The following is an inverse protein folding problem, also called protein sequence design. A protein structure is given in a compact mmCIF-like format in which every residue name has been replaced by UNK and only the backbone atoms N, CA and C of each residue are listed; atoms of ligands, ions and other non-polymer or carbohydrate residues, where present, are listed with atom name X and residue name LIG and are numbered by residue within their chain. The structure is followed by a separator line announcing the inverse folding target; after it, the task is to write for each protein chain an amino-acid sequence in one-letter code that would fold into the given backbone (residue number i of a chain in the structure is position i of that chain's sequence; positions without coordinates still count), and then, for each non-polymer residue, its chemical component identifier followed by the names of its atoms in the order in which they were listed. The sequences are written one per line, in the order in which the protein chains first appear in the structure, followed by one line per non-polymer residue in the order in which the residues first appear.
data_IF_880643710654
#
_entry.id   IF_880643710654
#
_cell.length_a   1.000
_cell.length_b   1.000
_cell.length_c   1.000
_cell.angle_alpha   90.00
_cell.angle_beta   90.00
_cell.angle_gamma   90.00
#
_symmetry.space_group_name_H-M   'P 1'
#
loop_
_entity.id
_entity.type
_entity.pdbx_description
1 polymer ?
#
# COMPACT_ATOMS: atom_id res chain seq x y z
N UNK A 1 -19.30 -10.03 -15.08
CA UNK A 1 -19.13 -8.91 -15.24
C UNK A 1 -19.24 -7.89 -15.60
N UNK A 2 -19.28 -6.70 -15.63
CA UNK A 2 -20.20 -5.88 -16.49
C UNK A 2 -18.59 -4.86 -16.06
N UNK A 3 -18.23 -4.10 -16.80
CA UNK A 3 -17.00 -3.45 -17.76
C UNK A 3 -17.08 -1.92 -17.45
N UNK A 4 -16.51 -1.08 -16.65
CA UNK A 4 -16.33 0.40 -17.11
C UNK A 4 -15.48 0.85 -18.10
N UNK A 5 -15.41 2.03 -18.74
CA UNK A 5 -14.64 2.44 -19.66
C UNK A 5 -13.53 3.58 -18.44
N UNK A 6 -12.77 3.49 -17.79
CA UNK A 6 -11.79 4.99 -17.97
C UNK A 6 -10.16 4.92 -18.88
N UNK A 7 -10.02 6.26 -19.33
CA UNK A 7 -10.80 7.38 -19.44
C UNK A 7 -10.90 8.13 -20.84
N UNK A 8 -11.81 8.60 -21.44
CA UNK A 8 -11.74 8.82 -23.17
C UNK A 8 -10.81 10.61 -23.07
N UNK A 9 -11.04 11.32 -21.91
CA UNK A 9 -10.21 12.76 -21.76
C UNK A 9 -9.44 12.63 -20.49
N UNK A 10 -8.17 12.64 -20.19
CA UNK A 10 -7.49 13.13 -18.91
C UNK A 10 -6.74 14.64 -19.15
N UNK A 11 -6.74 15.43 -18.48
CA UNK A 11 -6.43 16.56 -18.60
C UNK A 11 -5.01 16.76 -18.91
N UNK A 12 -4.34 15.10 -17.69
CA UNK A 12 -3.12 15.09 -18.34
C UNK A 12 -2.27 13.70 -18.72
N UNK A 13 -2.93 13.27 -18.82
CA UNK A 13 -2.07 12.12 -19.72
C UNK A 13 -2.75 11.42 -21.30
N UNK A 14 -2.57 12.47 -21.98
CA UNK A 14 -2.51 12.25 -23.31
C UNK A 14 -1.53 12.22 -24.24
N UNK A 15 -1.17 11.28 -24.85
CA UNK A 15 0.31 11.82 -25.96
C UNK A 15 0.40 12.88 -27.04
N UNK A 16 1.82 13.77 -26.71
CA UNK A 16 1.60 15.16 -26.94
C UNK A 16 1.71 14.94 -29.29
N UNK A 17 1.36 13.60 -29.50
CA UNK A 17 1.49 13.86 -30.90
C UNK A 17 -0.35 13.97 -31.26
N UNK A 18 -1.11 14.19 -30.29
CA UNK A 18 -2.84 14.57 -30.48
C UNK A 18 -2.78 16.16 -30.58
N UNK A 19 -1.78 16.85 -30.05
CA UNK A 19 -1.87 18.43 -29.69
C UNK A 19 -1.13 19.10 -31.10
N UNK A 20 0.00 17.92 -31.46
CA UNK A 20 1.06 18.24 -31.75
C UNK A 20 0.61 18.08 -33.49
N UNK A 21 1.08 19.33 -34.36
CA UNK A 21 1.74 18.86 -35.89
C UNK A 21 2.94 18.60 -36.41
N UNK A 22 2.67 18.13 -37.80
CA UNK A 22 4.25 17.56 -38.69
C UNK A 22 5.13 18.17 -37.75
N UNK A 23 5.33 19.38 -37.15
CA UNK A 23 6.42 20.44 -37.50
C UNK A 23 6.53 20.48 -35.70
N UNK A 24 6.41 20.11 -35.39
CA UNK A 24 5.76 19.84 -33.26
C UNK A 24 5.36 20.90 -32.66
N UNK A 25 4.70 22.12 -33.80
CA UNK A 25 3.93 22.85 -33.30
C UNK A 25 2.66 22.59 -32.86
N UNK A 26 1.97 23.18 -31.95
CA UNK A 26 0.32 23.29 -31.63
C UNK A 26 -0.63 22.74 -33.00
N UNK A 27 -1.44 22.17 -32.83
CA UNK A 27 -2.61 22.10 -33.32
C UNK A 27 -3.68 23.11 -33.28
N UNK A 28 -4.50 23.38 -34.52
CA UNK A 28 -5.35 24.46 -34.68
C UNK A 28 -6.64 23.63 -33.66
N UNK A 29 -7.76 24.19 -33.33
CA UNK A 29 -8.74 24.10 -33.02
C UNK A 29 -10.01 22.87 -33.26
N UNK A 30 -10.04 22.97 -34.69
CA UNK A 30 -10.53 22.29 -35.49
C UNK A 30 -9.96 20.51 -35.17
N UNK A 31 -8.68 20.94 -35.92
CA UNK A 31 -7.79 19.54 -35.58
C UNK A 31 -8.00 18.89 -34.47
N UNK A 32 -7.71 19.40 -33.49
CA UNK A 32 -7.85 18.99 -31.82
C UNK A 32 -8.99 18.07 -31.43
N UNK A 33 -10.26 18.67 -31.70
CA UNK A 33 -11.69 18.01 -31.96
C UNK A 33 -11.94 17.33 -32.57
N UNK A 34 -11.54 17.10 -34.33
CA UNK A 34 -11.26 15.88 -35.20
C UNK A 34 -10.56 14.97 -34.57
N UNK A 35 -9.59 14.94 -33.98
CA UNK A 35 -8.77 14.08 -33.29
C UNK A 35 -9.36 12.85 -32.09
N UNK A 36 -10.18 14.36 -31.05
CA UNK A 36 -10.48 13.69 -30.15
C UNK A 36 -12.04 12.53 -30.65
N UNK A 37 -13.27 13.35 -31.86
CA UNK A 37 -14.04 13.01 -32.37
C UNK A 37 -13.34 11.39 -32.86
N UNK A 38 -12.37 11.34 -33.27
CA UNK A 38 -11.87 9.80 -34.00
C UNK A 38 -11.56 8.97 -33.15
N UNK A 39 -10.88 9.79 -32.02
CA UNK A 39 -10.43 8.67 -30.80
C UNK A 39 -11.62 8.24 -29.91
N UNK A 40 -12.39 8.78 -29.28
CA UNK A 40 -13.76 8.59 -28.86
C UNK A 40 -14.73 7.62 -29.95
N UNK A 41 -14.91 7.88 -31.10
CA UNK A 41 -15.67 6.73 -31.99
C UNK A 41 -14.94 5.89 -32.31
N UNK A 42 -13.95 5.60 -32.40
CA UNK A 42 -13.06 4.43 -32.44
C UNK A 42 -13.16 3.55 -30.98
N UNK A 43 -12.83 3.89 -30.14
CA UNK A 43 -12.93 2.98 -28.80
C UNK A 43 -14.26 2.84 -28.46
N UNK A 44 -15.13 3.49 -27.79
CA UNK A 44 -16.44 3.89 -27.53
C UNK A 44 -17.07 2.53 -28.40
N UNK A 45 -17.15 3.15 -30.02
CA UNK A 45 -17.33 2.37 -31.48
C UNK A 45 -16.94 1.07 -31.18
N UNK A 46 -15.87 0.66 -30.98
CA UNK A 46 -15.10 -0.86 -30.86
C UNK A 46 -15.82 -1.77 -29.29
N UNK A 47 -15.81 -1.12 -28.11
CA UNK A 47 -16.71 -1.79 -26.99
C UNK A 47 -18.09 -1.27 -26.42
N UNK A 48 -18.73 -0.52 -27.15
CA UNK A 48 -20.56 -0.61 -26.96
C UNK A 48 -20.94 -2.03 -26.67
N UNK A 49 -20.17 -2.81 -26.96
CA UNK A 49 -21.41 -4.42 -26.74
C UNK A 49 -20.93 -4.95 -25.82
N UNK A 50 -19.46 -4.46 -24.60
CA UNK A 50 -19.04 -4.53 -23.15
C UNK A 50 -19.27 -3.95 -22.36
N UNK A 51 -18.52 -2.36 -22.65
CA UNK A 51 -18.20 -0.99 -21.43
C UNK A 51 -20.18 -0.58 -21.77
N UNK A 52 -20.26 -0.93 -20.23
CA UNK A 52 -21.84 -0.03 -19.66
C UNK A 52 -21.87 1.52 -19.70
N UNK A 53 -20.43 1.82 -19.25
CA UNK A 53 -20.22 2.96 -18.55
C UNK A 53 -19.04 3.46 -19.18
N UNK A 54 -18.69 5.03 -19.27
CA UNK A 54 -17.41 5.78 -19.38
C UNK A 54 -17.37 6.60 -18.52
N UNK A 55 -16.44 6.53 -18.17
CA UNK A 55 -15.55 7.88 -17.50
C UNK A 55 -14.76 8.79 -18.71
N UNK A 56 -16.01 9.64 -19.05
CA UNK A 56 -16.22 10.31 -20.27
C UNK A 56 -14.62 12.08 -20.17
N UNK A 57 -14.62 12.40 -19.38
CA UNK A 57 -13.98 13.54 -18.71
C UNK A 57 -13.92 13.39 -17.35
N UNK A 58 -12.26 13.19 -17.57
CA UNK A 58 -11.77 13.01 -16.10
C UNK A 58 -10.83 14.09 -15.43
N UNK A 59 -10.68 14.56 -14.05
CA UNK A 59 -10.14 15.28 -13.13
C UNK A 59 -10.24 16.70 -13.87
N UNK A 60 -10.75 17.09 -14.59
CA UNK A 60 -10.73 18.70 -15.39
C UNK A 60 -10.56 19.85 -14.47
N UNK A 61 -11.64 19.92 -13.40
CA UNK A 61 -11.18 20.97 -12.21
C UNK A 61 -10.18 20.83 -11.27
N UNK A 62 -9.72 22.14 -10.92
CA UNK A 62 -8.73 22.81 -10.74
C UNK A 62 -8.68 22.06 -9.14
N UNK A 63 -7.40 21.75 -8.30
CA UNK A 63 -7.66 21.47 -6.73
C UNK A 63 -7.14 23.20 -5.92
N UNK A 64 -6.86 23.49 -7.15
CA UNK A 64 -6.69 25.33 -6.14
C UNK A 64 -7.67 26.37 -6.37
N UNK A 65 -8.10 26.23 -4.63
CA UNK A 65 -9.38 26.73 -4.89
C UNK A 65 -9.17 28.42 -3.95
N UNK A 66 -8.17 28.85 -3.90
CA UNK A 66 -7.81 29.70 -4.27
C UNK A 66 -8.15 31.05 -5.25
N UNK A 67 -7.65 30.45 -6.57
CA UNK A 67 -8.23 30.92 -7.77
C UNK A 67 -9.46 30.82 -8.43
N UNK A 68 -10.21 31.82 -7.82
CA UNK A 68 -11.39 31.74 -8.40
C UNK A 68 -11.40 32.19 -9.85
N UNK A 69 -10.54 32.31 -10.83
CA UNK A 69 -10.30 32.89 -12.21
C UNK A 69 -10.38 31.50 -13.15
N UNK A 70 -9.93 30.55 -12.65
CA UNK A 70 -8.86 29.59 -13.06
C UNK A 70 -9.95 28.10 -12.66
N UNK A 71 -11.11 28.22 -12.90
CA UNK A 71 -12.06 27.05 -12.38
C UNK A 71 -11.42 24.90 -13.45
N UNK A 72 -11.14 25.46 -14.12
CA UNK A 72 -10.36 23.88 -14.70
C UNK A 72 -8.68 24.08 -14.50
N UNK A 73 -8.35 22.74 -14.57
CA UNK A 73 -7.03 22.98 -14.78
C UNK A 73 -6.23 23.32 -16.37
N UNK A 74 -5.00 24.04 -15.75
CA UNK A 74 -3.85 24.09 -17.06
C UNK A 74 -3.93 22.51 -18.19
N UNK A 75 -4.45 22.90 -19.51
CA UNK A 75 -4.24 21.63 -20.11
C UNK A 75 -4.05 22.08 -21.60
N UNK A 76 -3.49 21.25 -22.33
CA UNK A 76 -2.91 21.33 -23.92
C UNK A 76 -4.54 21.53 -24.49
N UNK A 77 -5.92 20.37 -23.88
CA UNK A 77 -7.20 20.78 -24.30
C UNK A 77 -7.96 21.89 -24.33
N UNK A 78 -7.51 22.53 -23.07
CA UNK A 78 -8.08 23.92 -22.59
C UNK A 78 -7.63 25.26 -23.78
N UNK A 79 -6.09 25.05 -23.61
CA UNK A 79 -5.47 25.93 -24.37
C UNK A 79 -5.47 26.13 -26.05
N UNK A 80 -6.28 24.98 -27.00
CA UNK A 80 -6.56 24.74 -28.11
C UNK A 80 -7.74 25.13 -28.23
N UNK A 81 -8.43 24.29 -27.19
CA UNK A 81 -9.98 23.82 -27.95
C UNK A 81 -10.81 24.65 -26.84
N UNK A 82 -10.72 25.32 -25.40
CA UNK A 82 -10.86 25.92 -24.88
C UNK A 82 -12.70 25.02 -24.01
N UNK A 83 -12.91 25.49 -23.05
CA UNK A 83 -13.72 24.75 -22.21
C UNK A 83 -15.11 23.68 -22.86
N UNK A 84 -15.14 24.13 -24.00
CA UNK A 84 -15.87 23.79 -24.71
C UNK A 84 -15.97 21.82 -25.17
N UNK A 85 -14.46 21.65 -25.27
CA UNK A 85 -14.02 20.23 -25.18
C UNK A 85 -14.65 19.42 -24.73
N UNK A 86 -15.27 19.81 -23.21
CA UNK A 86 -15.86 18.59 -22.32
C UNK A 86 -17.12 18.53 -22.74
N UNK A 87 -17.90 18.87 -23.18
CA UNK A 87 -19.49 18.86 -23.62
C UNK A 87 -18.88 18.12 -25.09
N UNK A 88 -18.08 18.53 -25.77
CA UNK A 88 -18.10 17.74 -27.31
C UNK A 88 -17.66 16.53 -26.79
N UNK A 89 -16.74 16.29 -26.06
CA UNK A 89 -16.48 14.73 -25.62
C UNK A 89 -17.71 13.76 -25.43
N UNK A 90 -18.25 14.56 -24.32
CA UNK A 90 -19.65 13.67 -23.92
C UNK A 90 -20.87 13.85 -25.32
N UNK A 91 -20.68 14.28 -26.24
CA UNK A 91 -21.58 14.44 -27.51
C UNK A 91 -20.95 13.09 -28.19
N UNK A 92 -19.68 13.24 -28.87
CA UNK A 92 -19.08 12.24 -29.50
C UNK A 92 -19.26 11.05 -28.79
N UNK A 93 -19.39 11.07 -27.46
CA UNK A 93 -19.44 9.68 -27.01
C UNK A 93 -20.88 8.74 -26.97
N UNK A 94 -21.59 9.63 -26.55
CA UNK A 94 -22.96 9.58 -26.84
C UNK A 94 -23.46 9.30 -28.31
N UNK A 95 -23.19 9.78 -29.33
CA UNK A 95 -22.95 9.96 -30.67
C UNK A 95 -22.49 8.45 -30.96
N UNK A 96 -20.99 7.75 -30.47
CA UNK A 96 -20.35 6.74 -30.83
C UNK A 96 -21.10 5.44 -30.21
N UNK A 97 -22.07 5.78 -28.82
CA UNK A 97 -22.73 4.32 -27.80
C UNK A 97 -23.98 5.58 -27.36
N UNK A 98 -25.30 5.44 -27.73
CA UNK A 98 -25.94 5.85 -26.95
C UNK A 98 -26.74 5.39 -25.36
N UNK A 99 -26.29 4.05 -26.01
CA UNK A 99 -26.69 3.45 -24.59
C UNK A 99 -25.67 3.15 -23.46
N UNK A 100 -24.19 3.97 -23.54
CA UNK A 100 -23.78 3.86 -22.21
C UNK A 100 -23.82 4.88 -21.23
N UNK A 101 -24.28 4.66 -20.51
CA UNK A 101 -23.76 5.63 -19.37
C UNK A 101 -22.50 6.56 -19.86
N UNK A 102 -22.78 8.07 -19.05
CA UNK A 102 -21.36 8.76 -19.39
C UNK A 102 -21.28 9.62 -18.33
N UNK A 103 -20.22 9.46 -17.56
CA UNK A 103 -19.96 9.90 -16.39
C UNK A 103 -19.07 11.05 -16.48
N UNK A 104 -18.46 12.14 -15.77
CA UNK A 104 -17.69 12.88 -15.11
C UNK A 104 -17.04 12.51 -14.08
N UNK A 105 -15.53 12.24 -13.91
CA UNK A 105 -14.83 11.88 -12.70
C UNK A 105 -13.73 12.54 -12.29
N UNK A 106 -13.32 12.35 -11.08
CA UNK A 106 -12.51 13.38 -10.31
C UNK A 106 -12.37 12.61 -8.95
N UNK A 107 -11.32 13.10 -8.57
CA UNK A 107 -10.65 12.84 -7.15
C UNK A 107 -10.77 14.36 -6.18
N UNK A 108 -10.81 14.21 -5.19
CA UNK A 108 -11.27 15.45 -4.15
C UNK A 108 -12.07 15.75 -4.44
N UNK A 109 -13.26 15.09 -4.98
CA UNK A 109 -14.52 15.76 -5.29
C UNK A 109 -15.28 15.82 -4.07
N UNK A 110 -15.04 15.23 -2.80
CA UNK A 110 -15.82 15.22 -1.72
C UNK A 110 -14.91 16.69 -1.08
N UNK A 111 -14.14 17.25 -1.44
CA UNK A 111 -13.28 18.33 -1.01
C UNK A 111 -14.77 19.70 -0.60
N UNK A 112 -14.89 20.52 0.10
CA UNK A 112 -15.84 21.69 0.00
C UNK A 112 -16.04 22.76 -1.25
N UNK A 113 -14.73 23.07 -1.42
CA UNK A 113 -14.69 23.76 -2.52
C UNK A 113 -14.60 23.23 -3.76
N UNK A 114 -13.74 22.58 -4.09
CA UNK A 114 -13.79 21.56 -5.24
C UNK A 114 -15.08 21.00 -5.60
N UNK A 115 -16.08 20.19 -4.89
CA UNK A 115 -17.63 19.65 -4.81
C UNK A 115 -18.55 21.02 -5.43
N UNK A 116 -18.28 22.18 -4.82
CA UNK A 116 -18.98 22.98 -5.73
C UNK A 116 -18.33 23.47 -6.53
N UNK A 117 -17.08 23.54 -7.00
CA UNK A 117 -16.66 23.15 -8.88
C UNK A 117 -17.44 22.81 -9.25
N UNK A 118 -16.76 21.37 -9.32
CA UNK A 118 -17.34 20.52 -9.68
C UNK A 118 -19.00 20.57 -10.14
N UNK A 119 -19.74 20.60 -8.81
CA UNK A 119 -21.18 20.98 -9.19
C UNK A 119 -21.63 22.13 -10.15
N UNK A 120 -21.08 23.56 -10.19
CA UNK A 120 -21.60 24.30 -10.97
C UNK A 120 -20.79 23.61 -12.68
N UNK A 121 -19.84 22.95 -13.03
CA UNK A 121 -19.35 22.41 -14.16
C UNK A 121 -20.37 21.87 -14.81
N UNK A 122 -20.79 20.61 -13.79
CA UNK A 122 -21.77 19.56 -14.30
C UNK A 122 -23.90 19.68 -14.48
N UNK A 123 -23.81 20.59 -13.66
CA UNK A 123 -25.24 21.63 -13.97
C UNK A 123 -24.94 22.75 -15.24
N UNK A 124 -23.90 23.17 -15.29
CA UNK A 124 -23.97 24.10 -16.40
C UNK A 124 -23.75 22.96 -17.72
N UNK A 125 -23.01 21.58 -17.75
CA UNK A 125 -23.48 21.07 -18.82
C UNK A 125 -25.09 20.13 -18.95
N UNK A 126 -25.62 20.31 -17.42
CA UNK A 126 -27.39 19.40 -18.12
C UNK A 126 -28.08 20.72 -18.43
N UNK A 127 -27.33 22.29 -18.37
CA UNK A 127 -28.37 23.10 -18.56
C UNK A 127 -28.28 23.53 -20.30
N UNK A 128 -26.90 22.92 -20.78
CA UNK A 128 -26.82 22.75 -22.09
C UNK A 128 -27.41 21.88 -22.90
N UNK A 129 -27.67 20.96 -22.06
CA UNK A 129 -28.35 19.78 -22.72
C UNK A 129 -26.84 18.64 -23.47
N UNK A 130 -26.12 18.71 -22.29
CA UNK A 130 -24.97 17.54 -22.30
C UNK A 130 -25.42 16.18 -22.34
N UNK A 131 -25.06 15.01 -22.77
CA UNK A 131 -25.70 13.68 -22.62
C UNK A 131 -24.62 13.19 -21.13
N UNK A 132 -24.98 14.07 -20.53
CA UNK A 132 -24.39 13.87 -19.09
C UNK A 132 -25.31 12.31 -17.69
N UNK A 133 -24.87 11.47 -17.68
CA UNK A 133 -25.89 10.25 -17.28
C UNK A 133 -25.41 10.15 -15.58
N UNK A 134 -24.18 10.77 -15.08
CA UNK A 134 -23.46 10.54 -13.82
C UNK A 134 -22.41 11.19 -13.35
N UNK A 135 -22.04 11.39 -12.26
CA UNK A 135 -20.82 11.51 -11.54
C UNK A 135 -19.92 10.85 -10.85
N UNK A 136 -18.94 10.49 -11.16
CA UNK A 136 -17.86 9.60 -10.95
C UNK A 136 -17.09 10.19 -9.82
N UNK A 137 -16.74 9.27 -8.11
CA UNK A 137 -16.66 9.68 -7.51
C UNK A 137 -14.92 8.73 -6.81
N UNK A 138 -14.29 9.57 -6.98
CA UNK A 138 -13.05 8.64 -7.64
C UNK A 138 -12.36 8.59 -5.73
N UNK A 139 -13.01 7.24 -5.02
CA UNK A 139 -12.83 7.12 -3.77
C UNK A 139 -11.34 6.81 -2.84
N UNK A 140 -10.13 7.48 -3.57
CA UNK A 140 -8.91 7.66 -3.42
C UNK A 140 -8.50 8.22 -1.58
N UNK A 141 -9.39 7.56 -0.88
CA UNK A 141 -9.73 8.06 0.49
C UNK A 141 -8.60 7.49 1.36
N UNK A 142 -8.73 8.13 2.60
CA UNK A 142 -7.42 7.82 3.49
C UNK A 142 -8.16 7.86 4.96
N UNK A 143 -7.49 7.71 5.77
CA UNK A 143 -7.91 8.14 7.54
C UNK A 143 -8.64 8.78 8.33
N UNK A 144 -8.06 10.19 7.23
CA UNK A 144 -8.62 11.54 8.28
C UNK A 144 -8.80 12.09 6.74
N UNK A 145 -9.09 12.24 5.26
CA UNK A 145 -9.98 13.02 4.65
C UNK A 145 -10.30 12.11 3.27
N UNK A 146 -11.40 12.51 2.78
CA UNK A 146 -12.58 13.16 2.95
C UNK A 146 -13.20 12.79 4.76
N UNK A 147 -13.94 13.80 5.47
CA UNK A 147 -14.07 13.07 6.72
C UNK A 147 -15.85 12.39 6.18
N UNK A 148 -16.23 12.08 7.14
CA UNK A 148 -18.08 11.17 6.63
C UNK A 148 -18.93 12.19 6.67
N UNK A 149 -18.50 13.62 6.69
CA UNK A 149 -19.54 14.76 6.69
C UNK A 149 -19.20 15.65 5.24
N UNK A 150 -18.26 15.59 4.95
CA UNK A 150 -17.49 15.91 3.39
C UNK A 150 -18.28 14.92 2.60
N UNK A 151 -17.85 13.86 2.79
CA UNK A 151 -18.54 12.37 1.54
C UNK A 151 -19.92 12.60 1.74
N UNK A 152 -20.70 12.45 2.79
CA UNK A 152 -21.85 12.58 2.70
C UNK A 152 -22.46 14.21 2.18
N UNK A 153 -21.55 15.21 2.54
CA UNK A 153 -22.32 16.21 1.72
C UNK A 153 -22.38 16.14 0.58
N UNK A 154 -20.92 15.94 -0.08
CA UNK A 154 -21.15 15.55 -1.68
C UNK A 154 -21.90 14.92 -2.36
N UNK A 155 -21.72 13.36 -1.81
CA UNK A 155 -23.02 13.06 -2.37
C UNK A 155 -24.30 13.09 -2.53
N UNK A 156 -24.94 14.26 -1.31
CA UNK A 156 -26.11 14.67 -1.01
C UNK A 156 -26.22 15.94 -2.26
N UNK A 157 -24.93 16.35 -2.72
CA UNK A 157 -24.95 18.00 -2.96
C UNK A 157 -25.10 17.37 -4.90
N UNK A 158 -24.15 16.22 -5.32
CA UNK A 158 -24.10 16.08 -6.64
C UNK A 158 -25.73 15.23 -6.95
N UNK A 159 -26.28 14.73 -5.42
CA UNK A 159 -27.39 13.94 -5.83
C UNK A 159 -28.28 15.42 -6.21
N UNK A 160 -28.31 16.00 -6.06
CA UNK A 160 -29.24 17.37 -6.56
C UNK A 160 -29.24 17.24 -7.95
N UNK A 161 -28.37 17.35 -8.85
CA UNK A 161 -28.68 17.25 -10.07
C UNK A 161 -29.49 16.11 -11.13
N UNK A 162 -29.90 15.01 -10.16
CA UNK A 162 -30.67 14.01 -10.67
C UNK A 162 -29.72 13.27 -11.25
N UNK A 163 -28.78 13.27 -11.23
CA UNK A 163 -27.54 11.91 -12.08
C UNK A 163 -27.09 10.85 -11.26
N UNK A 164 -26.81 9.84 -11.74
CA UNK A 164 -26.24 8.58 -11.35
C UNK A 164 -24.96 9.15 -10.38
N UNK A 165 -24.94 8.27 -9.20
CA UNK A 165 -23.69 8.70 -8.43
C UNK A 165 -22.94 7.19 -8.41
N UNK A 166 -21.53 6.90 -8.71
CA UNK A 166 -20.66 6.12 -8.33
C UNK A 166 -19.47 6.04 -8.00
N UNK A 167 -19.32 5.79 -6.20
CA UNK A 167 -17.84 5.32 -6.16
C UNK A 167 -17.41 4.66 -7.10
N UNK A 168 -16.36 5.26 -7.79
CA UNK A 168 -15.08 4.96 -8.35
C UNK A 168 -13.82 4.67 -7.71
N UNK A 169 -12.56 3.90 -8.00
CA UNK A 169 -11.41 3.82 -7.62
C UNK A 169 -10.99 3.77 -6.21
N UNK A 170 -12.13 2.78 -5.04
CA UNK A 170 -11.93 3.14 -4.25
C UNK A 170 -10.62 2.09 -3.42
N UNK A 171 -9.65 3.37 -3.38
CA UNK A 171 -8.75 2.46 -2.33
C UNK A 171 -8.84 2.97 -1.01
N UNK A 172 -8.42 2.05 0.15
CA UNK A 172 -7.83 3.08 1.49
C UNK A 172 -6.80 2.35 1.63
N UNK A 173 -5.83 3.18 2.23
CA UNK A 173 -4.18 2.85 2.13
C UNK A 173 -3.79 3.12 3.73
N UNK A 174 -3.06 2.18 4.08
CA UNK A 174 -1.96 2.30 5.25
C UNK A 174 -1.00 3.16 5.41
N UNK A 175 -1.64 4.55 6.05
CA UNK A 175 -1.07 5.93 6.13
C UNK A 175 -0.57 6.33 7.34
N UNK A 176 0.37 5.61 8.01
CA UNK A 176 1.08 5.54 9.65
C UNK A 176 1.88 6.31 9.18
N UNK A 177 2.08 7.42 10.08
CA UNK A 177 3.13 8.89 9.57
C UNK A 177 3.96 9.07 11.24
N UNK A 178 4.17 7.77 12.24
CA UNK A 178 4.97 8.02 13.41
C UNK A 178 4.77 6.62 14.35
N UNK A 179 5.90 6.61 15.40
CA UNK A 179 6.13 5.44 16.32
C UNK A 179 5.93 5.94 17.61
N UNK A 180 5.14 5.27 17.90
CA UNK A 180 5.33 4.77 19.52
C UNK A 180 6.09 3.62 20.42
N UNK A 181 7.02 4.13 21.44
CA UNK A 181 7.24 2.84 21.96
C UNK A 181 6.66 2.18 23.41
N UNK A 182 6.01 1.06 23.17
CA UNK A 182 5.27 0.31 24.27
C UNK A 182 5.83 -0.08 25.55
N UNK A 183 5.48 -0.05 26.88
CA UNK A 183 6.80 -0.96 27.71
C UNK A 183 5.91 -1.78 28.62
N UNK A 184 6.32 -2.91 29.19
CA UNK A 184 5.49 -3.89 30.15
C UNK A 184 6.51 -3.96 31.16
N UNK A 185 6.34 -3.63 32.23
CA UNK A 185 6.87 -4.51 33.45
C UNK A 185 7.45 -5.93 33.55
N UNK A 186 5.94 -6.27 33.74
CA UNK A 186 5.67 -8.25 33.63
C UNK A 186 4.18 -8.21 32.74
N UNK A 187 4.33 -9.25 32.27
CA UNK A 187 3.03 -9.57 30.99
C UNK A 187 1.37 -9.44 32.17
N UNK A 188 1.31 -8.90 33.78
CA UNK A 188 0.61 -8.16 34.58
C UNK A 188 -0.07 -6.87 34.61
N UNK A 189 1.12 -6.01 34.22
CA UNK A 189 0.91 -5.00 34.53
C UNK A 189 0.83 -3.89 33.58
N UNK A 190 0.33 -2.79 33.46
CA UNK A 190 -0.51 -1.87 32.51
C UNK A 190 0.60 -1.53 31.68
N UNK A 191 0.45 -1.30 30.41
CA UNK A 191 1.29 -1.25 29.30
C UNK A 191 1.58 0.33 29.31
N UNK A 192 2.96 1.07 29.21
CA UNK A 192 3.08 2.58 28.86
C UNK A 192 3.36 2.82 27.87
N UNK A 193 2.72 3.82 27.35
CA UNK A 193 3.10 4.95 26.30
C UNK A 193 3.92 5.35 26.52
N UNK A 194 5.41 5.75 26.01
CA UNK A 194 5.97 6.64 26.31
C UNK A 194 6.23 7.57 24.90
N UNK A 195 5.23 8.20 24.32
CA UNK A 195 4.82 8.43 23.23
C UNK A 195 5.36 8.59 22.09
N UNK A 196 5.19 9.93 21.27
CA UNK A 196 6.00 9.96 19.92
C UNK A 196 7.78 9.84 20.30
N UNK A 197 8.00 8.46 19.05
CA UNK A 197 9.72 8.47 19.34
C UNK A 197 10.21 8.65 17.90
N UNK A 198 9.32 8.87 16.78
CA UNK A 198 10.03 8.85 15.69
C UNK A 198 8.90 9.26 14.43
N UNK A 199 8.68 10.33 13.97
CA UNK A 199 7.71 10.78 12.64
C UNK A 199 8.74 10.84 11.13
N UNK A 200 7.83 10.44 10.28
CA UNK A 200 8.25 10.56 8.85
C UNK A 200 8.74 12.25 8.63
N UNK A 201 8.09 13.31 8.99
CA UNK A 201 8.52 14.52 8.77
C UNK A 201 9.74 14.88 9.38
N UNK A 202 10.55 14.11 10.27
CA UNK A 202 12.16 14.11 10.72
C UNK A 202 12.52 12.89 10.19
N UNK A 203 12.49 12.22 8.99
CA UNK A 203 13.32 11.34 8.43
C UNK A 203 13.13 12.09 7.01
N UNK A 204 14.81 12.58 6.49
CA UNK A 204 14.89 13.57 5.31
C UNK A 204 14.91 12.51 4.17
N UNK A 205 15.23 11.56 3.95
CA UNK A 205 14.79 10.24 2.89
C UNK A 205 13.27 9.96 2.42
N UNK A 206 12.28 9.63 3.49
CA UNK A 206 10.97 9.07 3.75
C UNK A 206 10.02 10.44 3.34
N UNK A 207 9.12 9.80 2.38
CA UNK A 207 8.05 10.55 1.86
C UNK A 207 6.60 10.28 2.65
N UNK A 208 6.75 8.92 3.07
CA UNK A 208 5.24 8.60 3.84
C UNK A 208 5.40 7.14 3.96
N UNK A 209 4.33 6.56 4.84
CA UNK A 209 3.93 5.41 5.50
C UNK A 209 4.98 4.64 5.98
N UNK A 210 5.28 4.65 7.75
CA UNK A 210 6.17 4.63 8.21
C UNK A 210 5.09 3.41 8.45
N UNK A 211 5.85 2.01 8.28
CA UNK A 211 5.06 0.53 8.32
C UNK A 211 5.92 -0.22 9.08
N UNK A 212 5.56 -1.27 9.26
CA UNK A 212 5.88 -2.42 10.66
C UNK A 212 7.59 -2.09 10.76
N UNK A 213 8.19 -1.39 12.42
CA UNK A 213 9.49 -1.63 12.86
C UNK A 213 10.14 -2.46 13.53
N UNK A 214 10.92 -2.27 13.76
CA UNK A 214 11.71 -3.36 14.84
C UNK A 214 13.32 -2.81 15.57
N UNK A 215 12.96 -3.04 16.23
CA UNK A 215 14.36 -2.50 17.48
C UNK A 215 15.29 -3.53 17.37
N UNK A 216 16.59 -3.21 18.11
CA UNK A 216 18.18 -3.55 18.21
C UNK A 216 18.85 -3.39 19.07
N UNK A 217 19.57 -3.40 20.47
CA UNK A 217 20.46 -3.18 21.38
C UNK A 217 21.68 -3.66 21.20
N UNK A 218 22.38 -2.72 20.79
CA UNK A 218 24.31 -2.83 20.85
C UNK A 218 25.17 -2.03 20.98
N UNK A 219 25.66 -2.52 21.70
CA UNK A 219 27.03 -1.45 22.27
C UNK A 219 26.64 -0.45 23.13
N UNK A 220 25.59 -0.20 23.78
CA UNK A 220 25.25 0.38 24.55
C UNK A 220 24.14 2.01 23.84
N UNK A 221 23.57 1.64 22.76
CA UNK A 221 22.74 2.24 21.40
C UNK A 221 21.77 1.43 21.27
N UNK A 222 20.43 1.95 21.01
CA UNK A 222 19.08 1.52 20.73
C UNK A 222 18.97 1.49 19.56
N UNK A 223 18.63 0.95 18.29
CA UNK A 223 18.49 1.20 16.97
C UNK A 223 17.18 0.66 16.60
N UNK A 224 16.47 1.35 16.22
CA UNK A 224 14.58 1.30 15.48
C UNK A 224 15.07 1.30 13.97
N UNK A 225 14.92 0.12 13.41
CA UNK A 225 14.88 -0.32 12.01
C UNK A 225 13.34 -0.19 11.52
N UNK A 226 13.12 0.69 10.61
CA UNK A 226 11.96 0.98 9.91
C UNK A 226 12.02 0.97 8.19
N UNK A 227 10.37 0.63 7.55
CA UNK A 227 10.25 0.69 6.36
C UNK A 227 9.14 1.73 5.68
N UNK A 228 9.84 2.68 5.46
CA UNK A 228 8.89 3.65 4.93
C UNK A 228 9.23 4.30 3.24
N UNK A 229 8.27 4.65 2.15
CA UNK A 229 8.57 5.59 0.90
C UNK A 229 9.31 6.52 0.97
N UNK A 230 10.11 6.21 -0.03
CA UNK A 230 11.03 7.23 -0.49
C UNK A 230 10.35 8.24 -1.45
N UNK A 231 10.91 9.34 -1.77
CA UNK A 231 10.78 10.69 -2.55
C UNK A 231 9.77 9.53 -4.03
N UNK A 232 10.34 8.42 -4.79
CA UNK A 232 9.93 8.22 -5.72
C UNK A 232 9.13 6.78 -5.98
N UNK A 233 8.31 6.91 -4.45
CA UNK A 233 7.30 5.93 -3.50
C UNK A 233 7.95 4.55 -3.50
N UNK A 234 9.54 4.61 -3.75
CA UNK A 234 9.82 3.47 -3.46
C UNK A 234 9.97 2.53 -1.77
N UNK A 235 9.52 1.56 -1.02
CA UNK A 235 9.57 1.24 -0.06
C UNK A 235 11.50 0.93 -0.07
N UNK A 236 12.25 1.62 1.17
CA UNK A 236 13.35 1.11 1.43
C UNK A 236 13.36 1.21 3.18
N UNK A 237 14.48 0.47 3.69
CA UNK A 237 14.57 0.87 5.35
C UNK A 237 15.61 1.55 6.00
N UNK A 238 14.92 1.90 6.35
CA UNK A 238 16.08 3.44 7.54
C UNK A 238 16.21 2.88 9.03
N UNK A 239 17.06 3.61 9.40
CA UNK A 239 17.75 3.14 10.87
C UNK A 239 17.28 4.69 11.86
N UNK A 240 17.00 4.37 12.85
CA UNK A 240 17.59 5.91 13.71
C UNK A 240 17.90 5.04 14.99
N UNK A 241 18.83 5.95 15.95
CA UNK A 241 19.81 5.61 16.84
C UNK A 241 19.39 6.25 18.36
N UNK A 242 19.10 6.16 19.59
CA UNK A 242 19.10 6.48 20.82
C UNK A 242 19.53 5.81 21.86
N UNK A 243 19.81 6.61 22.87
CA UNK A 243 20.43 6.41 23.81
C UNK A 243 19.62 5.66 25.37
N UNK A 244 18.35 5.77 24.76
CA UNK A 244 16.73 4.86 25.54
C UNK A 244 16.49 3.86 24.64
N UNK A 245 15.73 2.88 24.76
CA UNK A 245 15.20 2.19 24.61
C UNK A 245 13.47 2.56 23.93
N UNK A 246 13.15 3.42 25.03
CA UNK A 246 11.90 4.11 24.87
C UNK A 246 12.03 5.51 23.62
N UNK A 247 13.21 5.73 23.33
CA UNK A 247 13.62 6.97 22.61
C UNK A 247 13.52 8.40 23.03
N UNK A 248 13.46 9.28 22.86
CA UNK A 248 13.11 9.29 20.93
C UNK A 248 14.06 9.20 19.93
N UNK A 249 14.15 8.30 18.81
CA UNK A 249 15.57 8.14 18.20
C UNK A 249 15.36 8.89 17.23
N UNK A 250 17.07 9.25 16.65
CA UNK A 250 17.07 10.48 15.57
C UNK A 250 17.59 9.65 14.15
N UNK A 251 16.88 9.33 13.39
CA UNK A 251 17.00 8.81 12.41
C UNK A 251 18.37 9.03 11.33
N UNK A 252 19.10 8.60 10.80
CA UNK A 252 20.09 8.65 9.63
C UNK A 252 19.58 9.46 8.25
N UNK A 253 20.56 10.19 7.81
CA UNK A 253 19.95 11.14 7.00
C UNK A 253 19.31 9.53 5.22
N UNK A 254 20.00 9.06 5.51
CA UNK A 254 19.89 7.95 4.44
C UNK A 254 19.62 6.43 5.01
N UNK A 255 18.41 5.60 4.46
CA UNK A 255 17.93 4.43 3.99
C UNK A 255 19.43 2.99 3.96
N UNK A 256 18.92 2.49 4.56
CA UNK A 256 20.10 1.33 4.45
C UNK A 256 20.55 1.33 2.86
N UNK A 257 21.58 1.34 2.64
CA UNK A 257 22.11 0.86 1.06
C UNK A 257 21.90 -0.49 0.66
N UNK A 258 21.33 -0.94 0.14
CA UNK A 258 20.91 -2.41 -0.61
C UNK A 258 19.87 -2.56 0.05
N UNK A 259 19.06 -1.94 1.13
CA UNK A 259 17.70 -2.05 1.25
C UNK A 259 16.46 -1.51 0.61
N UNK A 260 15.49 -2.47 0.47
CA UNK A 260 14.10 -2.64 -0.54
C UNK A 260 13.36 -3.08 0.23
N UNK A 261 11.87 -3.25 0.10
CA UNK A 261 10.64 -3.71 0.47
C UNK A 261 10.71 -3.02 1.68
N UNK A 262 9.79 -3.89 2.85
CA UNK A 262 9.41 -3.47 3.95
C UNK A 262 9.58 -4.77 5.14
N UNK A 263 8.94 -4.35 6.29
CA UNK A 263 8.82 -5.30 7.60
C UNK A 263 10.58 -6.05 7.76
N UNK A 264 11.80 -4.93 8.41
CA UNK A 264 12.43 -5.58 8.95
C UNK A 264 12.48 -6.40 10.21
N UNK A 265 13.17 -6.76 10.68
CA UNK A 265 13.12 -7.81 11.92
C UNK A 265 14.86 -7.90 12.20
N UNK A 266 15.10 -7.73 12.89
CA UNK A 266 16.43 -7.43 13.35
C UNK A 266 16.96 -8.73 14.91
N UNK A 267 17.40 -9.83 14.13
CA UNK A 267 18.06 -10.70 15.20
C UNK A 267 19.46 -10.71 15.41
N UNK A 268 19.71 -10.88 16.58
CA UNK A 268 21.14 -10.58 17.19
C UNK A 268 21.80 -11.84 17.77
N UNK A 269 22.00 -12.57 17.35
CA UNK A 269 21.92 -14.27 17.19
C UNK A 269 23.36 -13.73 19.16
N UNK A 270 23.68 -15.26 19.59
CA UNK A 270 24.80 -15.49 20.49
C UNK A 270 26.10 -15.19 20.39
N UNK A 271 26.75 -15.22 19.17
CA UNK A 271 27.65 -14.83 18.81
C UNK A 271 27.99 -13.73 18.66
N UNK A 272 26.76 -12.66 18.80
CA UNK A 272 27.03 -11.42 18.47
C UNK A 272 27.10 -10.54 17.01
N UNK A 273 26.37 -11.61 16.13
CA UNK A 273 26.35 -11.11 14.60
C UNK A 273 25.01 -10.89 14.56
N UNK A 274 24.98 -9.86 13.88
CA UNK A 274 23.09 -9.05 14.03
C UNK A 274 23.03 -9.25 12.12
N UNK A 275 21.55 -9.97 11.93
CA UNK A 275 20.73 -10.24 10.59
C UNK A 275 19.49 -9.66 11.01
N UNK A 276 19.22 -8.50 9.59
CA UNK A 276 18.24 -7.55 9.28
C UNK A 276 17.79 -8.84 8.07
N UNK A 277 16.72 -9.33 8.23
CA UNK A 277 15.31 -10.37 7.98
C UNK A 277 14.71 -9.07 6.85
N UNK A 278 13.98 -9.01 6.13
CA UNK A 278 12.89 -8.06 5.82
C UNK A 278 12.41 -9.03 4.07
N UNK A 279 11.20 -8.36 3.72
CA UNK A 279 10.80 -7.93 2.27
C UNK A 279 9.31 -8.51 2.79
N UNK A 280 8.72 -7.84 1.81
CA UNK A 280 7.19 -8.14 1.85
C UNK A 280 6.32 -8.37 0.21
N UNK A 281 5.57 -8.87 -0.24
CA UNK A 281 5.07 -9.07 -1.49
C UNK A 281 3.55 -7.62 -1.75
N UNK A 282 3.32 -7.79 -2.52
CA UNK A 282 2.08 -6.78 -3.23
C UNK A 282 2.71 -5.52 -2.86
N UNK A 283 1.70 -4.65 -1.74
CA UNK A 283 2.11 -3.50 -1.46
C UNK A 283 3.17 -3.07 -0.96
N UNK A 284 4.07 -4.09 -0.38
CA UNK A 284 5.59 -3.84 0.11
C UNK A 284 6.55 -3.92 -0.66
N UNK A 285 6.31 -4.47 -2.39
CA UNK A 285 7.01 -4.22 -3.64
C UNK A 285 8.09 -5.14 -3.80
N UNK A 286 8.68 -6.76 -2.87
CA UNK A 286 9.50 -7.73 -3.02
C UNK A 286 9.80 -8.25 -4.41
N UNK A 287 8.41 -8.76 -4.97
CA UNK A 287 8.27 -8.85 -6.24
C UNK A 287 9.30 -7.85 -7.35
N UNK A 288 8.85 -6.67 -7.06
CA UNK A 288 9.79 -5.71 -7.92
C UNK A 288 10.88 -5.59 -7.78
N UNK A 289 11.89 -6.17 -6.94
CA UNK A 289 13.17 -6.81 -6.99
C UNK A 289 13.84 -8.14 -7.19
N UNK A 290 13.10 -8.88 -7.78
CA UNK A 290 13.77 -9.86 -8.31
C UNK A 290 14.91 -10.05 -9.53
N UNK A 291 15.37 -8.91 -10.00
CA UNK A 291 16.35 -8.65 -10.71
C UNK A 291 17.69 -7.95 -9.76
N UNK A 292 17.68 -7.48 -8.69
CA UNK A 292 18.64 -6.94 -7.92
C UNK A 292 18.24 -5.32 -8.07
N UNK A 293 16.96 -5.02 -9.41
CA UNK A 293 16.96 -3.53 -9.45
C UNK A 293 15.43 -3.37 -9.39
N UNK A 294 14.86 -2.36 -9.11
CA UNK A 294 13.07 -1.92 -8.83
C UNK A 294 12.88 -1.96 -10.29
N UNK A 295 11.64 -2.96 -10.44
CA UNK A 295 11.10 -2.85 -12.02
C UNK A 295 9.29 -2.40 -11.54
N UNK A 296 8.79 -1.44 -11.76
CA UNK A 296 7.73 -0.92 -11.24
C UNK A 296 6.23 -2.29 -11.49
N UNK A 297 6.51 -2.60 -12.78
CA UNK A 297 5.59 -3.58 -13.65
C UNK A 297 5.87 -4.74 -13.33
N UNK A 298 7.15 -5.62 -12.42
CA UNK A 298 7.48 -6.96 -12.46
C UNK A 298 6.18 -7.70 -11.47
N UNK A 299 5.97 -9.15 -12.00
CA UNK A 299 5.09 -9.11 -11.61
C UNK A 299 5.74 -10.45 -10.44
N UNK A 300 4.70 -11.30 -10.18
CA UNK A 300 5.46 -12.61 -9.15
C UNK A 300 5.97 -13.60 -9.34
N UNK A 301 6.15 -14.88 -9.24
CA UNK A 301 6.39 -16.13 -9.84
C UNK A 301 5.17 -16.74 -10.36
N UNK A 302 5.15 -17.50 -11.63
CA UNK A 302 4.45 -18.25 -11.79
C UNK A 302 3.92 -19.18 -10.71
N UNK A 303 2.60 -20.10 -10.55
CA UNK A 303 1.98 -20.13 -9.19
C UNK A 303 2.69 -22.09 -9.14
N UNK A 304 3.71 -22.63 -9.98
CA UNK A 304 4.17 -23.84 -10.20
C UNK A 304 5.44 -23.21 -9.82
N UNK A 305 6.08 -21.76 -9.93
CA UNK A 305 7.71 -21.53 -9.67
C UNK A 305 7.63 -21.23 -8.23
N UNK A 306 8.80 -21.63 -7.84
CA UNK A 306 9.54 -21.72 -6.57
C UNK A 306 9.07 -20.10 -5.83
N UNK A 307 8.28 -19.90 -4.89
CA UNK A 307 7.90 -18.68 -4.31
C UNK A 307 9.37 -17.80 -4.15
N UNK A 308 9.08 -16.58 -4.11
CA UNK A 308 9.89 -15.36 -3.21
C UNK A 308 9.86 -15.53 -1.72
N UNK A 309 10.87 -16.09 -1.06
CA UNK A 309 11.30 -15.85 0.34
C UNK A 309 11.41 -14.55 0.85
N UNK A 310 11.69 -14.06 2.03
CA UNK A 310 12.10 -13.19 3.17
C UNK A 310 13.90 -12.90 2.43
N UNK A 311 14.28 -11.86 2.58
CA UNK A 311 15.91 -11.35 2.54
C UNK A 311 16.28 -11.60 3.83
N UNK A 312 17.68 -11.62 3.67
CA UNK A 312 18.32 -11.83 5.21
C UNK A 312 19.52 -11.13 4.59
N UNK A 313 20.54 -9.94 5.46
CA UNK A 313 21.62 -9.75 5.01
C UNK A 313 22.14 -9.64 6.95
N UNK A 314 23.43 -9.75 6.90
CA UNK A 314 24.78 -9.39 7.99
C UNK A 314 24.89 -7.92 7.99
N UNK A 315 24.03 -7.40 9.15
CA UNK A 315 24.26 -6.10 9.35
C UNK A 315 25.79 -5.70 10.17
N UNK A 316 26.41 -4.46 9.67
CA UNK A 316 27.74 -4.00 10.15
C UNK A 316 27.84 -3.85 11.48
N UNK A 317 29.16 -3.75 12.17
CA UNK A 317 29.29 -3.89 13.52
C UNK A 317 28.44 -2.55 13.95
N UNK A 318 28.27 -1.38 13.65
CA UNK A 318 27.72 0.02 13.81
C UNK A 318 26.12 -0.34 13.62
N UNK A 319 25.97 -1.45 13.33
CA UNK A 319 24.23 -1.76 12.73
C UNK A 319 23.58 -0.66 12.15
N UNK A 320 24.23 0.42 11.34
CA UNK A 320 23.98 1.55 10.20
C UNK A 320 24.20 0.73 9.14
N UNK A 321 24.52 -0.10 8.51
CA UNK A 321 24.48 -0.40 7.16
C UNK A 321 24.45 -2.57 7.23
N UNK A 322 24.63 -2.48 6.01
CA UNK A 322 24.48 -4.12 5.60
C UNK A 322 25.96 -4.73 5.53
N UNK A 323 26.28 -5.33 6.06
CA UNK A 323 27.84 -6.21 5.98
C UNK A 323 27.82 -7.17 5.02
N UNK A 324 26.98 -7.75 4.05
CA UNK A 324 26.57 -8.49 2.81
C UNK A 324 25.78 -7.95 2.23
N UNK A 325 25.38 -8.43 1.41
CA UNK A 325 24.13 -8.32 -0.13
C UNK A 325 23.19 -9.19 0.62
N UNK A 326 21.62 -8.79 0.52
CA UNK A 326 20.68 -9.22 1.02
C UNK A 326 20.35 -10.64 0.43
N UNK A 327 20.42 -12.04 0.82
CA UNK A 327 20.14 -13.30 -0.01
C UNK A 327 18.85 -13.55 0.60
N UNK A 328 17.84 -14.27 -0.45
CA UNK A 328 17.17 -14.79 -0.63
C UNK A 328 16.94 -16.22 -0.09
N UNK A 329 15.89 -16.02 1.55
CA UNK A 329 15.68 -17.26 2.26
C UNK A 329 14.70 -18.34 1.30
N UNK A 330 15.66 -19.63 1.48
CA UNK A 330 14.85 -20.59 0.57
C UNK A 330 13.96 -21.13 1.89
N UNK A 331 12.53 -21.63 1.61
CA UNK A 331 11.67 -22.62 2.17
C UNK A 331 11.08 -23.24 2.18
N UNK A 332 11.03 -24.60 2.31
CA UNK A 332 10.95 -26.11 1.90
C UNK A 332 10.34 -26.62 2.40
N UNK A 333 9.77 -28.09 1.64
CA UNK A 333 8.43 -28.57 2.57
C UNK A 333 9.73 -30.07 3.46
N UNK A 334 8.62 -30.57 3.66
CA UNK A 334 9.74 -31.58 5.32
C UNK A 334 10.37 -32.48 3.35
N UNK A 335 9.96 -32.59 2.45
CA UNK A 335 11.03 -33.51 1.51
C UNK A 335 12.08 -32.53 0.88
N UNK A 336 12.52 -31.54 1.55
CA UNK A 336 13.13 -30.55 0.97
C UNK A 336 12.79 -29.92 -0.51
N UNK A 337 11.96 -29.57 -1.11
CA UNK A 337 11.40 -29.25 -2.37
C UNK A 337 11.25 -27.66 -1.82
N UNK A 338 11.31 -26.56 -2.54
CA UNK A 338 11.04 -25.05 -2.06
C UNK A 338 9.61 -24.63 -2.15
N UNK A 339 8.58 -24.17 -1.56
CA UNK A 339 7.62 -23.90 -1.89
C UNK A 339 7.00 -23.04 -2.60
N UNK A 340 6.25 -23.83 -3.62
CA UNK A 340 5.95 -23.14 -4.69
C UNK A 340 4.73 -21.83 -4.79
N UNK A 341 5.06 -20.43 -5.45
CA UNK A 341 4.58 -19.45 -5.58
C UNK A 341 2.10 -19.90 -5.48
N UNK A 342 1.74 -20.41 -5.91
CA UNK A 342 0.40 -21.06 -5.48
C UNK A 342 0.27 -21.54 -4.49
N UNK A 343 1.71 -22.11 -3.19
CA UNK A 343 0.97 -22.43 -2.41
C UNK A 343 0.66 -21.55 -0.86
N UNK A 344 -0.59 -20.91 -1.26
CA UNK A 344 -0.50 -19.72 -0.51
C UNK A 344 -0.91 -19.82 1.11
N UNK A 345 -1.26 -21.05 1.61
CA UNK A 345 -1.07 -21.72 2.59
C UNK A 345 0.05 -21.42 3.33
N UNK A 346 0.79 -21.54 3.03
CA UNK A 346 2.66 -21.73 3.56
C UNK A 346 3.22 -21.34 3.11
N UNK A 347 3.69 -20.31 1.74
CA UNK A 347 4.53 -19.52 1.20
C UNK A 347 4.75 -18.42 2.11
N UNK A 348 5.58 -17.33 1.66
CA UNK A 348 5.84 -16.35 2.69
C UNK A 348 4.76 -15.37 1.74
N UNK A 349 4.44 -13.98 2.68
CA UNK A 349 4.55 -13.33 2.21
C UNK A 349 4.69 -11.93 2.53
N UNK A 350 5.00 -11.63 4.03
CA UNK A 350 5.27 -10.27 4.82
C UNK A 350 5.83 -10.78 6.05
N UNK A 351 6.16 -9.66 7.15
CA UNK A 351 6.55 -9.51 8.37
C UNK A 351 7.63 -10.87 9.22
N UNK A 352 8.64 -11.13 8.02
CA UNK A 352 9.49 -11.92 8.77
C UNK A 352 9.60 -11.97 10.20
N UNK A 353 9.89 -12.74 11.01
CA UNK A 353 10.47 -12.86 12.63
C UNK A 353 11.25 -14.12 12.74
N UNK A 354 12.79 -14.06 13.35
CA UNK A 354 13.49 -14.47 13.43
C UNK A 354 13.81 -15.11 14.72
N UNK A 355 13.62 -16.11 15.37
CA UNK A 355 14.44 -16.17 16.85
C UNK A 355 14.17 -17.66 17.00
N UNK A 356 15.61 -18.34 18.02
CA UNK A 356 16.32 -19.53 17.93
C UNK A 356 15.56 -19.91 19.82
N UNK A 357 15.83 -21.27 19.67
CA UNK A 357 14.85 -21.98 20.61
C UNK A 357 15.81 -23.28 20.28
N UNK A 358 16.32 -24.09 21.52
CA UNK A 358 16.82 -25.25 21.67
C UNK A 358 18.10 -25.05 20.40
N UNK A 359 18.99 -24.23 20.43
CA UNK A 359 19.50 -24.41 19.01
C UNK A 359 19.27 -24.10 17.60
N UNK A 360 18.06 -24.10 17.37
CA UNK A 360 17.72 -23.76 15.95
C UNK A 360 17.08 -22.69 16.29
N UNK A 361 16.47 -22.08 14.86
CA UNK A 361 16.34 -20.91 14.30
C UNK A 361 14.72 -20.97 13.58
N UNK A 362 14.09 -20.71 13.97
CA UNK A 362 12.95 -20.61 13.70
C UNK A 362 12.30 -18.97 12.96
N UNK A 363 12.04 -19.01 11.60
CA UNK A 363 11.28 -18.32 10.86
C UNK A 363 10.08 -18.49 10.56
N UNK A 364 9.45 -17.61 11.29
CA UNK A 364 7.70 -16.91 11.18
C UNK A 364 7.77 -16.08 10.62
N UNK A 365 6.53 -15.92 9.74
CA UNK A 365 6.20 -15.01 8.98
C UNK A 365 4.59 -15.22 8.25
N UNK A 366 3.82 -14.12 8.31
CA UNK A 366 2.68 -14.04 7.49
C UNK A 366 2.47 -14.56 6.13
N UNK A 367 1.48 -14.98 5.85
CA UNK A 367 0.83 -15.72 4.23
C UNK A 367 0.23 -14.98 3.66
N UNK A 368 -0.45 -13.18 4.19
CA UNK A 368 -0.91 -12.64 3.26
C UNK A 368 -2.50 -13.17 3.16
N UNK A 369 -2.73 -13.33 2.01
CA UNK A 369 -3.95 -13.93 1.42
C UNK A 369 -4.62 -15.05 2.30
N UNK A 370 -3.89 -15.63 3.19
CA UNK A 370 -4.52 -17.08 3.89
C UNK A 370 -4.42 -16.44 5.36
N UNK A 371 -4.29 -15.59 5.78
CA UNK A 371 -4.89 -14.57 6.99
C UNK A 371 -3.81 -15.14 7.90
N UNK A 372 -2.68 -16.24 7.90
CA UNK A 372 -2.06 -17.10 8.80
C UNK A 372 -0.67 -16.78 9.52
N UNK A 373 -0.55 -16.70 10.41
CA UNK A 373 1.27 -16.99 10.99
C UNK A 373 1.38 -18.43 11.36
N UNK A 374 2.49 -18.46 9.93
CA UNK A 374 2.89 -19.63 10.17
C UNK A 374 4.92 -19.96 10.64
N UNK A 375 5.61 -20.63 10.47
CA UNK A 375 7.05 -21.11 10.71
C UNK A 375 7.92 -22.28 10.31
N UNK A 376 8.70 -22.02 10.15
CA UNK A 376 9.78 -22.86 9.53
C UNK A 376 10.78 -23.24 9.96
N UNK A 377 11.89 -24.24 10.28
CA UNK A 377 12.91 -24.01 11.22
C UNK A 377 14.10 -24.55 10.43
N UNK A 378 15.18 -23.76 10.88
CA UNK A 378 16.42 -24.15 10.38
C UNK A 378 18.04 -24.36 10.86
N UNK A 379 18.88 -24.67 10.60
CA UNK A 379 20.06 -25.20 11.53
C UNK A 379 21.06 -23.89 11.44
N UNK A 380 21.19 -22.40 10.51
CA UNK A 380 21.66 -21.05 10.80
C UNK A 380 20.46 -20.30 10.01
N UNK A 381 21.33 -18.98 10.29
CA UNK A 381 19.98 -17.72 10.30
C UNK A 381 19.78 -17.37 8.71
N UNK A 382 20.56 -17.88 7.75
CA UNK A 382 20.42 -17.41 6.52
C UNK A 382 19.52 -18.94 5.78
N UNK A 383 18.65 -20.33 6.31
CA UNK A 383 18.49 -21.21 5.95
C UNK A 383 19.01 -22.24 5.07
N UNK A 384 18.71 -22.83 4.32
CA UNK A 384 17.05 -23.02 3.84
C UNK A 384 16.51 -23.48 5.11
N UNK A 385 15.08 -22.87 5.42
CA UNK A 385 14.25 -23.14 6.58
C UNK A 385 13.19 -24.01 5.99
N UNK A 386 12.82 -25.35 7.23
CA UNK A 386 11.68 -26.45 6.33
C UNK A 386 10.43 -26.06 7.15
N UNK A 387 9.33 -25.87 6.22
CA UNK A 387 8.02 -25.54 6.87
C UNK A 387 7.48 -26.47 7.98
N UNK A 388 6.70 -26.07 9.34
CA UNK A 388 6.57 -27.09 10.08
C UNK A 388 4.71 -26.66 10.06
N UNK A 389 4.37 -25.73 10.17
CA UNK A 389 2.70 -25.56 10.67
C UNK A 389 2.51 -23.66 11.05
N UNK A 390 1.55 -23.99 11.78
CA UNK A 390 0.85 -22.45 11.98
C UNK A 390 0.91 -22.22 13.23
N UNK A 391 1.33 -20.89 13.88
CA UNK A 391 1.42 -20.84 14.99
C UNK A 391 -0.29 -20.11 15.43
N UNK A 392 -0.49 -19.08 14.56
CA UNK A 392 -1.90 -18.13 14.86
C UNK A 392 -2.56 -18.50 13.37
N UNK A 393 -3.64 -19.36 13.53
CA UNK A 393 -4.98 -18.79 12.77
C UNK A 393 -5.38 -17.14 12.15
N UNK A 394 -6.32 -17.22 11.19
CA UNK A 394 -7.00 -16.14 10.90
C UNK A 394 -7.44 -15.55 12.02
N UNK A 395 -7.30 -13.72 11.84
CA UNK A 395 -7.53 -12.94 13.30
C UNK A 395 -8.57 -11.87 12.49
N UNK A 396 -9.54 -11.21 13.30
CA UNK A 396 -10.32 -10.30 12.85
C UNK A 396 -9.51 -9.04 11.62
N UNK A 397 -9.84 -8.99 10.53
CA UNK A 397 -9.25 -8.24 9.88
C UNK A 397 -7.90 -8.74 8.79
N UNK A 398 -8.05 -8.03 8.00
CA UNK A 398 -6.97 -8.48 6.91
C UNK A 398 -5.60 -9.00 7.12
N UNK A 399 -4.79 -8.22 7.91
CA UNK A 399 -3.46 -8.52 7.85
C UNK A 399 -3.14 -9.19 9.23
N UNK A 400 -2.03 -9.53 9.32
CA UNK A 400 -1.81 -10.79 10.74
C UNK A 400 -0.56 -10.14 10.57
N UNK A 401 -0.30 -10.06 11.52
CA UNK A 401 1.51 -9.49 11.97
C UNK A 401 1.92 -9.83 13.61
N UNK A 402 3.46 -9.93 13.73
CA UNK A 402 3.46 -10.90 14.71
C UNK A 402 4.75 -10.33 15.24
N UNK A 403 5.72 -10.62 16.32
CA UNK A 403 6.64 -11.11 16.99
C UNK A 403 6.98 -12.63 17.94
N UNK A 404 7.60 -13.13 18.41
CA UNK A 404 8.06 -13.90 18.76
C UNK A 404 9.13 -13.58 20.07
N UNK A 405 8.74 -13.45 21.36
CA UNK A 405 9.62 -13.08 22.25
C UNK A 405 9.83 -14.09 23.79
N UNK A 406 10.87 -14.25 24.55
CA UNK A 406 11.23 -14.73 25.46
C UNK A 406 11.46 -13.70 26.61
N UNK A 407 10.41 -14.23 27.62
CA UNK A 407 10.58 -12.62 28.69
C UNK A 407 10.43 -13.86 30.31
N UNK A 408 11.53 -13.77 30.79
CA UNK A 408 11.54 -14.47 31.65
C UNK A 408 11.84 -16.03 31.23
N UNK A 409 11.35 -16.95 32.03
CA UNK A 409 11.40 -18.06 31.75
C UNK A 409 9.94 -18.43 30.36
N UNK A 410 9.16 -17.75 30.07
CA UNK A 410 8.16 -17.64 29.16
C UNK A 410 8.23 -17.50 27.98
N UNK A 411 7.42 -18.09 26.96
CA UNK A 411 7.58 -17.41 25.54
C UNK A 411 6.23 -16.85 25.25
N UNK A 412 6.39 -15.65 24.48
CA UNK A 412 5.31 -14.83 23.64
C UNK A 412 5.08 -14.55 22.66
N UNK A 413 3.97 -15.17 22.10
CA UNK A 413 3.60 -14.36 20.84
C UNK A 413 2.43 -12.90 20.65
N UNK A 414 3.53 -12.20 20.29
CA UNK A 414 2.50 -10.42 20.19
C UNK A 414 1.87 -10.76 19.22
N UNK A 415 0.92 -10.20 18.42
CA UNK A 415 0.12 -9.81 17.19
C UNK A 415 -1.15 -8.80 17.26
N UNK A 416 -1.72 -8.65 16.30
CA UNK A 416 -2.48 -7.55 16.31
C UNK A 416 -3.31 -8.62 15.90
N UNK A 417 -5.31 -7.88 16.09
CA UNK A 417 -6.25 -7.69 15.21
C UNK A 417 -6.79 -6.52 15.19
N UNK A 418 -8.26 -6.51 15.02
CA UNK A 418 -9.20 -5.21 14.29
C UNK A 418 -10.32 -5.44 15.63
N UNK A 419 -9.78 -6.23 16.66
CA UNK A 419 -11.77 -6.21 17.78
C UNK A 419 -11.77 -4.74 18.12
N UNK A 420 -10.35 -4.05 18.59
CA UNK A 420 -10.72 -2.82 18.98
C UNK A 420 -11.99 -1.92 18.55
N UNK A 421 -10.94 -1.48 16.64
CA UNK A 421 -11.93 -1.13 15.82
C UNK A 421 -13.37 -1.46 14.97
N UNK A 422 -13.82 -2.79 15.75
CA UNK A 422 -14.88 -3.14 15.13
C UNK A 422 -15.11 -3.79 13.65
N UNK A 423 -13.27 -4.50 13.55
CA UNK A 423 -13.36 -4.72 12.27
C UNK A 423 -12.44 -4.19 11.02
N UNK A 424 -12.23 -3.05 11.33
CA UNK A 424 -11.51 -1.78 10.03
C UNK A 424 -10.19 -2.54 10.65
N UNK A 425 -9.69 -2.70 9.12
CA UNK A 425 -8.30 -3.52 8.55
C UNK A 425 -7.34 -2.57 8.91
N UNK A 426 -7.17 -1.35 8.68
CA UNK A 426 -6.44 -0.47 8.63
C UNK A 426 -6.53 -0.05 10.55
N UNK A 427 -7.13 0.10 11.15
CA UNK A 427 -7.45 0.43 12.53
C UNK A 427 -7.13 -1.07 13.87
N UNK A 428 -5.86 -1.34 13.93
CA UNK A 428 -5.61 -2.46 14.57
C UNK A 428 -5.22 -2.15 15.91
N UNK A 429 -4.97 -3.42 17.14
CA UNK A 429 -4.63 -3.34 18.51
C UNK A 429 -4.13 -4.60 18.31
N UNK A 430 -2.70 -4.19 19.28
CA UNK A 430 -1.89 -5.72 19.85
C UNK A 430 -2.22 -5.99 20.70
N UNK A 431 -2.32 -7.03 21.02
CA UNK A 431 -2.53 -8.43 22.00
C UNK A 431 -0.85 -9.25 22.04
N UNK A 432 -0.90 -9.97 22.51
CA UNK A 432 -0.07 -11.17 22.95
C UNK A 432 -0.59 -12.51 23.78
N UNK A 433 -0.04 -13.38 23.38
CA UNK A 433 -0.31 -14.62 24.22
C UNK A 433 0.79 -15.82 24.71
N UNK A 434 0.58 -16.63 25.50
CA UNK A 434 1.61 -17.82 25.64
C UNK A 434 1.69 -18.65 24.71
N UNK A 435 3.61 -18.70 24.29
CA UNK A 435 3.79 -19.44 22.87
C UNK A 435 4.40 -20.68 23.86
N UNK A 436 3.83 -21.56 23.88
CA UNK A 436 4.45 -23.32 23.53
C UNK A 436 4.91 -23.76 22.94
N UNK A 437 6.27 -24.56 23.16
CA UNK A 437 7.01 -25.79 22.37
C UNK A 437 6.77 -26.83 22.72
N UNK A 438 6.26 -27.86 22.05
CA UNK A 438 6.20 -29.03 22.00
C UNK A 438 7.52 -29.55 22.65
N UNK A 439 8.04 -30.42 22.78
CA UNK A 439 8.87 -31.16 23.07
C UNK A 439 9.87 -31.94 21.78
N UNK A 440 9.28 -31.85 20.87
CA UNK A 440 10.30 -32.23 19.44
C UNK A 440 10.83 -30.49 18.57
N UNK A 441 10.54 -29.26 19.59
CA UNK A 441 10.91 -28.52 18.92
C UNK A 441 9.30 -27.68 18.04
N UNK A 442 8.62 -28.58 18.09
CA UNK A 442 7.45 -27.65 17.20
C UNK A 442 6.21 -26.56 17.71
N UNK A 443 5.88 -25.74 17.47
CA UNK A 443 4.83 -24.68 18.30
C UNK A 443 3.35 -25.08 18.13
N UNK A 444 2.56 -24.94 19.00
CA UNK A 444 1.65 -25.58 19.58
C UNK A 444 0.69 -24.01 18.91
N UNK A 445 -0.01 -24.61 18.05
CA UNK A 445 -0.83 -23.25 17.47
C UNK A 445 -1.75 -22.57 18.56
N UNK A 446 -1.84 -21.40 18.48
CA UNK A 446 -2.65 -20.74 19.73
C UNK A 446 -4.47 -20.04 18.55
N UNK A 447 -5.28 -19.98 20.00
CA UNK A 447 -6.25 -19.86 19.43
C UNK A 447 -6.32 -18.20 20.13
N UNK A 448 -6.71 -17.44 19.06
CA UNK A 448 -6.72 -16.16 19.05
C UNK A 448 -8.08 -15.46 19.79
N UNK A 449 -9.24 -16.86 19.69
CA UNK A 449 -10.07 -15.98 20.37
C UNK A 449 -10.64 -17.70 21.47
N UNK A 450 -10.45 -17.85 22.19
CA UNK A 450 -10.41 -18.67 23.53
C UNK A 450 -11.72 -17.98 23.93
N UNK A 451 -13.17 -19.33 24.52
CA UNK A 451 -14.27 -19.34 25.11
C UNK A 451 -13.38 -18.91 26.28
N UNK A 452 -14.15 -18.01 26.75
CA UNK A 452 -14.27 -17.13 27.67
C UNK A 452 -14.37 -17.99 29.63
#
# INVERSE_FOLDING_TARGET
MALRGHTLVWHNQTPDWLFENETGGLVERDVLLERLKEHIQTVVGRYKDVIYAWDVVNEVISDDADDESALLRPSKWLDIAGENFIAKAFEFAHEADPQALLFYNDYNESNPQKRERIFRLVRSLLDQGVPIHGVGLQAHWNLYDPSLDDMRTAIERYAQLGLQLQLTELDVSYKMEDYHVLSMADTDSPVTDHGEVLHVRDVPWASSQMWAPDAAYRKGTYYLFFPARDHDGIFRIGVATSSSPAGPFKPEEQYIQGSFSIDPAVFVDEDQQAYMLFGGLWGGQLEKWQTGSYVEHAEGPAPDAPALGPRVAKLSEDMLSMASEALEISIVDQEGNPLTAGDEDRRYFEGPWMHKYNGKYYLSYSTGTTHKLVYAIGDNPMGPFTFQGTILPPVMGWTTHHSIVQFQEEWYLFYHDCSLSGGVDYKRCVKFAELTYNPDGTIRMIDPYPEK
#
